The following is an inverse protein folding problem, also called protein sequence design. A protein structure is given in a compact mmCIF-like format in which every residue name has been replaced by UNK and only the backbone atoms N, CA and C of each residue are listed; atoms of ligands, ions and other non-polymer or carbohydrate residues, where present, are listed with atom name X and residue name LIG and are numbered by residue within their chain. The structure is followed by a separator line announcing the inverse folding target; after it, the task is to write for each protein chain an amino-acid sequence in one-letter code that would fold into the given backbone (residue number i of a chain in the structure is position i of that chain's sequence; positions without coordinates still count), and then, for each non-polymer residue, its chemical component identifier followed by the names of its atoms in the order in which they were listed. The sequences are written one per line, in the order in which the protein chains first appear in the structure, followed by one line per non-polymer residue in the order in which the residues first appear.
data_IF_783500473763
#
_entry.id   IF_783500473763
#
_cell.length_a   1.000
_cell.length_b   1.000
_cell.length_c   1.000
_cell.angle_alpha   90.00
_cell.angle_beta   90.00
_cell.angle_gamma   90.00
#
_symmetry.space_group_name_H-M   'P 1'
#
loop_
_entity.id
_entity.type
_entity.pdbx_description
1 polymer ?
#
# COMPACT_ATOMS: atom_id res chain seq x y z
N UNK A 1 -14.48 -9.35 -41.20
CA UNK A 1 -13.02 -9.00 -39.93
C UNK A 1 -13.68 -8.96 -38.85
N UNK A 2 -13.66 -9.64 -37.49
CA UNK A 2 -13.92 -9.35 -36.42
C UNK A 2 -12.13 -8.56 -35.55
N UNK A 3 -12.98 -7.91 -34.71
CA UNK A 3 -11.93 -7.27 -33.88
C UNK A 3 -11.03 -8.37 -33.01
N UNK A 4 -9.56 -8.27 -32.97
CA UNK A 4 -8.92 -9.42 -32.25
C UNK A 4 -9.23 -8.22 -30.82
N UNK A 5 -9.15 -9.10 -30.04
CA UNK A 5 -9.22 -9.02 -28.03
C UNK A 5 -7.86 -9.00 -28.00
N UNK A 6 -7.70 -7.27 -27.79
CA UNK A 6 -6.07 -7.45 -27.07
C UNK A 6 -6.24 -7.97 -25.39
N UNK A 7 -5.81 -9.50 -25.07
CA UNK A 7 -6.03 -10.16 -23.62
C UNK A 7 -5.03 -8.88 -22.73
N UNK A 8 -5.71 -8.62 -21.94
CA UNK A 8 -5.14 -7.98 -20.65
C UNK A 8 -4.54 -8.90 -20.55
N UNK A 9 -3.31 -8.58 -19.53
CA UNK A 9 -2.61 -9.17 -18.77
C UNK A 9 -2.82 -8.96 -17.63
N UNK A 10 -3.74 -9.89 -16.61
CA UNK A 10 -3.90 -9.92 -15.32
C UNK A 10 -3.30 -10.50 -14.93
N UNK A 11 -3.11 -10.30 -13.81
CA UNK A 11 -2.72 -10.92 -12.47
C UNK A 11 -2.78 -12.49 -12.21
N UNK A 12 -1.58 -12.69 -11.71
CA UNK A 12 -0.66 -13.80 -11.32
C UNK A 12 -1.78 -15.54 -10.80
N UNK A 13 -2.77 -14.67 -10.56
CA UNK A 13 -2.95 -15.63 -9.48
C UNK A 13 -5.22 -16.20 -10.09
N UNK A 14 -5.62 -15.63 -11.47
CA UNK A 14 -6.75 -16.29 -12.13
C UNK A 14 -6.84 -16.86 -13.30
N UNK A 15 -5.11 -17.90 -13.50
CA UNK A 15 -5.68 -19.09 -14.15
C UNK A 15 -4.82 -20.14 -13.42
N UNK A 16 -5.45 -21.49 -13.09
CA UNK A 16 -5.29 -22.65 -12.81
C UNK A 16 -3.83 -23.00 -13.24
N UNK A 17 -2.91 -22.01 -13.04
CA UNK A 17 -1.37 -22.99 -14.18
C UNK A 17 0.09 -22.20 -13.03
N UNK A 18 -0.24 -23.37 -12.53
CA UNK A 18 0.98 -23.29 -11.41
C UNK A 18 2.38 -22.94 -12.50
N UNK A 19 3.01 -22.12 -11.27
CA UNK A 19 4.70 -21.71 -12.06
C UNK A 19 5.31 -22.66 -10.94
N UNK A 20 6.57 -23.10 -11.71
CA UNK A 20 7.58 -23.72 -11.15
C UNK A 20 9.17 -22.80 -11.16
N UNK A 21 9.82 -22.86 -10.15
CA UNK A 21 11.15 -22.12 -10.42
C UNK A 21 11.91 -22.80 -10.58
N UNK A 22 12.59 -22.12 -11.94
CA UNK A 22 13.76 -23.16 -12.11
C UNK A 22 14.91 -22.74 -11.91
N UNK A 23 15.09 -21.84 -11.92
CA UNK A 23 16.45 -21.36 -11.04
C UNK A 23 16.25 -19.93 -10.39
N UNK A 24 16.96 -19.81 -8.88
CA UNK A 24 17.11 -18.66 -8.65
C UNK A 24 18.63 -18.28 -8.71
N UNK A 25 18.05 -16.52 -9.88
CA UNK A 25 19.24 -16.00 -10.59
C UNK A 25 20.50 -15.28 -9.07
N UNK A 26 21.31 -15.56 -9.39
CA UNK A 26 22.56 -14.82 -8.61
C UNK A 26 22.46 -13.17 -8.52
N UNK A 27 22.99 -12.92 -7.38
CA UNK A 27 22.40 -11.33 -7.00
C UNK A 27 20.99 -11.46 -6.48
N UNK A 28 21.29 -11.61 -5.15
CA UNK A 28 20.63 -11.26 -3.68
C UNK A 28 20.95 -9.91 -3.22
N UNK A 29 19.73 -8.94 -3.62
CA UNK A 29 20.21 -6.88 -3.01
C UNK A 29 19.56 -7.14 -2.19
N UNK A 30 20.32 -7.25 -0.70
CA UNK A 30 20.02 -6.69 0.81
C UNK A 30 19.27 -5.04 0.53
N UNK A 31 18.48 -4.76 0.90
CA UNK A 31 17.32 -3.41 0.88
C UNK A 31 18.27 -2.70 2.04
N UNK A 32 18.42 -1.59 1.94
CA UNK A 32 18.94 -0.76 3.35
C UNK A 32 17.36 -0.08 4.06
N UNK A 33 17.46 -1.09 4.84
CA UNK A 33 16.11 -0.84 6.00
C UNK A 33 16.63 -1.55 7.20
N UNK A 34 15.97 -1.39 8.45
CA UNK A 34 16.31 -1.66 9.55
C UNK A 34 16.39 -3.50 9.47
N UNK A 35 15.65 -4.00 8.88
CA UNK A 35 15.05 -5.55 8.91
C UNK A 35 15.65 -6.05 8.00
N UNK A 36 16.41 -5.53 6.69
CA UNK A 36 17.36 -5.94 5.86
C UNK A 36 16.58 -6.84 4.94
N UNK A 37 15.28 -6.46 4.32
CA UNK A 37 14.94 -7.51 3.75
C UNK A 37 15.85 -8.05 2.49
N UNK A 38 15.89 -9.15 1.54
CA UNK A 38 16.24 -8.98 0.60
C UNK A 38 15.16 -9.54 -0.84
N UNK A 39 16.08 -8.78 -1.81
CA UNK A 39 14.95 -9.06 -2.92
C UNK A 39 15.92 -10.14 -3.89
N UNK A 40 15.39 -11.23 -4.31
CA UNK A 40 15.54 -12.43 -4.87
C UNK A 40 14.91 -12.31 -6.05
N UNK A 41 15.17 -13.01 -7.16
CA UNK A 41 15.13 -13.17 -8.58
C UNK A 41 15.03 -15.04 -8.79
N UNK A 42 14.04 -15.51 -9.41
CA UNK A 42 14.07 -16.72 -9.86
C UNK A 42 13.30 -16.46 -11.16
N UNK A 43 14.06 -17.68 -11.91
CA UNK A 43 13.29 -18.06 -13.83
C UNK A 43 12.38 -18.75 -12.76
N UNK A 44 11.18 -18.55 -13.81
CA UNK A 44 10.04 -19.70 -13.85
C UNK A 44 9.64 -20.02 -15.20
N UNK A 45 9.04 -21.39 -14.89
CA UNK A 45 8.26 -22.06 -16.46
C UNK A 45 7.06 -22.07 -16.12
N UNK A 46 6.23 -22.25 -17.10
CA UNK A 46 4.69 -22.05 -17.40
C UNK A 46 4.78 -23.70 -17.93
N UNK A 47 3.91 -24.43 -16.70
CA UNK A 47 3.75 -25.72 -16.75
C UNK A 47 2.75 -26.49 -17.84
N UNK A 48 2.96 -27.35 -18.53
CA UNK A 48 2.38 -27.85 -19.41
C UNK A 48 2.93 -29.64 -19.34
N UNK A 49 3.63 -29.92 -18.66
CA UNK A 49 4.60 -31.51 -18.55
C UNK A 49 4.99 -31.98 -17.32
N UNK A 50 5.55 -33.21 -17.14
CA UNK A 50 6.07 -33.70 -16.26
C UNK A 50 7.81 -32.42 -15.60
N UNK A 51 7.60 -32.58 -14.30
CA UNK A 51 8.22 -31.86 -13.68
C UNK A 51 9.84 -32.13 -13.87
N UNK A 52 10.49 -33.69 -14.02
CA UNK A 52 11.42 -34.18 -14.07
C UNK A 52 12.29 -33.84 -15.77
N UNK A 53 11.00 -33.98 -17.11
CA UNK A 53 11.25 -33.28 -18.40
C UNK A 53 11.65 -31.71 -18.38
N UNK A 54 11.05 -30.98 -17.52
CA UNK A 54 11.46 -29.54 -17.50
C UNK A 54 12.30 -29.30 -17.43
N UNK A 55 13.08 -29.75 -16.33
CA UNK A 55 14.81 -29.69 -15.17
C UNK A 55 15.46 -29.98 -16.51
N UNK A 56 15.06 -31.20 -17.00
CA UNK A 56 15.99 -31.70 -18.38
C UNK A 56 16.21 -31.06 -19.47
N UNK A 57 15.09 -30.68 -19.79
CA UNK A 57 14.83 -29.64 -21.07
C UNK A 57 15.97 -28.34 -20.49
N UNK A 58 15.45 -27.65 -19.60
CA UNK A 58 16.15 -26.31 -19.20
C UNK A 58 17.26 -26.54 -18.88
N UNK A 59 18.15 -27.70 -18.22
CA UNK A 59 19.44 -28.11 -17.98
C UNK A 59 20.00 -27.94 -19.68
N UNK A 60 19.63 -28.96 -20.58
CA UNK A 60 19.88 -29.00 -21.94
C UNK A 60 20.29 -28.09 -23.15
N UNK A 61 18.91 -26.82 -22.85
CA UNK A 61 18.70 -25.41 -23.36
C UNK A 61 19.91 -24.50 -22.74
N UNK A 62 20.18 -24.69 -21.49
CA UNK A 62 21.97 -23.65 -20.74
C UNK A 62 22.27 -23.32 -21.83
N UNK A 63 22.83 -24.16 -22.92
CA UNK A 63 23.85 -24.12 -23.83
C UNK A 63 23.63 -23.06 -25.02
N UNK A 64 22.01 -22.81 -24.90
CA UNK A 64 21.49 -21.86 -25.61
C UNK A 64 20.63 -20.90 -25.48
N UNK A 65 20.65 -20.71 -24.76
CA UNK A 65 19.93 -19.01 -23.92
C UNK A 65 20.52 -17.97 -23.96
N UNK A 66 20.95 -16.93 -25.15
CA UNK A 66 20.53 -15.77 -25.54
C UNK A 66 18.93 -15.86 -26.22
N UNK A 67 18.37 -16.20 -26.46
CA UNK A 67 17.25 -15.83 -27.07
C UNK A 67 15.79 -15.98 -26.56
N UNK A 68 15.24 -16.68 -25.81
CA UNK A 68 13.60 -16.70 -25.34
C UNK A 68 13.42 -16.52 -23.92
N UNK A 69 13.52 -14.80 -23.31
CA UNK A 69 12.96 -14.17 -22.24
C UNK A 69 11.59 -14.36 -21.86
N UNK A 70 10.83 -15.15 -23.38
CA UNK A 70 9.61 -15.14 -23.33
C UNK A 70 9.01 -16.19 -22.58
N UNK A 71 10.09 -17.16 -22.47
CA UNK A 71 9.32 -18.96 -22.24
C UNK A 71 9.67 -19.12 -20.94
N UNK A 72 10.89 -18.03 -20.35
CA UNK A 72 11.04 -18.19 -18.94
C UNK A 72 11.13 -17.07 -18.07
N UNK A 73 10.09 -16.59 -18.17
CA UNK A 73 10.29 -15.13 -17.51
C UNK A 73 11.05 -14.99 -15.68
N UNK A 74 11.32 -14.03 -15.75
CA UNK A 74 11.93 -13.85 -14.35
C UNK A 74 11.04 -13.04 -13.23
N UNK A 75 10.71 -13.63 -12.06
CA UNK A 75 9.68 -13.06 -10.96
C UNK A 75 10.76 -12.53 -9.71
N UNK A 76 10.45 -11.32 -9.30
CA UNK A 76 11.20 -11.08 -8.35
C UNK A 76 10.37 -11.15 -6.85
N UNK A 77 10.97 -11.18 -6.23
CA UNK A 77 10.21 -11.58 -4.90
C UNK A 77 11.42 -10.79 -3.23
N UNK A 78 9.94 -10.61 -2.40
CA UNK A 78 10.89 -9.81 -1.51
C UNK A 78 11.14 -10.91 0.09
N UNK A 79 12.15 -11.38 0.39
CA UNK A 79 12.34 -11.96 1.37
C UNK A 79 12.86 -11.32 2.69
N UNK A 80 12.01 -11.26 3.59
CA UNK A 80 11.62 -10.73 5.05
C UNK A 80 11.75 -12.03 5.61
N UNK A 81 12.79 -11.49 7.14
CA UNK A 81 12.65 -12.38 8.20
C UNK A 81 12.12 -11.67 9.25
N UNK A 82 11.80 -11.77 10.11
CA UNK A 82 11.29 -11.36 11.30
C UNK A 82 10.04 -12.32 12.03
N UNK A 83 11.20 -12.46 13.32
CA UNK A 83 10.39 -13.25 14.44
C UNK A 83 9.27 -13.07 15.02
N UNK A 84 8.87 -11.83 15.20
CA UNK A 84 7.80 -11.11 15.79
C UNK A 84 5.98 -10.41 14.56
N UNK A 85 6.79 -10.24 13.80
CA UNK A 85 5.35 -9.63 12.52
C UNK A 85 5.16 -9.96 11.82
N UNK A 86 5.49 -11.73 11.59
CA UNK A 86 5.44 -12.20 10.43
C UNK A 86 3.85 -12.50 10.46
N UNK A 87 3.11 -13.11 11.18
CA UNK A 87 2.10 -13.28 12.05
C UNK A 87 0.82 -12.50 11.55
N UNK A 88 1.66 -11.71 12.35
CA UNK A 88 0.67 -9.74 12.19
C UNK A 88 0.32 -9.43 10.81
N UNK A 89 0.94 -9.45 9.66
CA UNK A 89 1.54 -9.20 8.58
C UNK A 89 0.68 -10.34 7.79
N UNK A 90 0.61 -11.74 7.82
CA UNK A 90 0.14 -12.55 7.51
C UNK A 90 -1.69 -12.14 7.88
N UNK A 91 -2.29 -12.35 8.96
CA UNK A 91 -3.55 -11.96 9.12
C UNK A 91 -3.68 -10.48 9.21
N UNK A 92 -3.24 -9.86 8.99
CA UNK A 92 -3.93 -8.33 8.37
C UNK A 92 -3.73 -8.53 6.91
N UNK A 93 -3.42 -9.42 5.96
CA UNK A 93 -3.11 -9.52 4.62
C UNK A 93 -5.19 -10.74 4.51
N UNK A 94 -5.20 -11.00 5.87
CA UNK A 94 -6.68 -11.97 5.74
C UNK A 94 -7.70 -10.98 5.37
N UNK A 95 -7.52 -9.84 6.85
CA UNK A 95 -8.63 -9.00 6.64
C UNK A 95 -8.79 -8.20 5.46
N UNK A 96 -7.36 -8.19 4.57
CA UNK A 96 -7.91 -7.14 3.10
C UNK A 96 -8.57 -8.40 2.06
N UNK A 97 -7.52 -9.30 2.32
CA UNK A 97 -8.68 -10.39 1.28
C UNK A 97 -10.14 -10.54 1.31
N UNK A 98 -10.59 -10.13 2.73
CA UNK A 98 -11.76 -10.11 3.04
C UNK A 98 -12.88 -9.23 2.27
N UNK A 99 -11.90 -7.85 2.88
CA UNK A 99 -12.42 -6.34 2.21
C UNK A 99 -11.89 -6.80 0.71
N UNK A 100 -12.03 -7.24 -0.12
CA UNK A 100 -11.75 -7.68 -1.55
C UNK A 100 -12.78 -8.66 -1.99
N UNK A 101 -12.86 -9.16 -1.39
CA UNK A 101 -14.08 -10.84 -1.41
C UNK A 101 -15.54 -9.79 -1.10
N UNK A 102 -15.69 -9.17 -0.20
CA UNK A 102 -17.07 -8.53 -0.06
C UNK A 102 -17.10 -7.18 -1.59
N UNK A 103 -15.84 -6.38 -1.69
CA UNK A 103 -16.10 -5.79 -3.39
C UNK A 103 -16.65 -6.45 -4.29
N UNK A 104 -16.03 -8.06 -4.83
CA UNK A 104 -16.14 -8.95 -5.46
C UNK A 104 -17.50 -9.71 -5.56
N UNK A 105 -18.08 -9.74 -4.35
CA UNK A 105 -19.00 -10.07 -4.13
C UNK A 105 -20.36 -9.22 -4.11
N UNK A 106 -20.21 -7.66 -3.81
CA UNK A 106 -21.04 -6.99 -4.59
C UNK A 106 -20.76 -6.13 -5.80
N UNK A 107 -20.32 -6.94 -6.75
CA UNK A 107 -19.78 -6.69 -7.98
C UNK A 107 -19.29 -4.95 -7.59
N UNK A 108 -18.65 -4.37 -6.89
CA UNK A 108 -18.27 -3.09 -6.85
C UNK A 108 -16.70 -3.07 -7.54
N UNK A 109 -15.86 -4.17 -7.64
CA UNK A 109 -14.55 -4.28 -8.46
C UNK A 109 -14.73 -4.35 -9.87
N UNK A 110 -15.79 -4.69 -10.44
CA UNK A 110 -16.11 -4.59 -12.29
C UNK A 110 -16.83 -3.82 -12.50
N UNK A 111 -17.91 -2.86 -11.73
CA UNK A 111 -18.72 -2.42 -11.72
C UNK A 111 -18.00 -0.14 -11.81
N UNK A 112 -17.05 -0.48 -10.34
CA UNK A 112 -16.44 1.17 -10.07
C UNK A 112 -15.16 1.11 -10.13
N UNK A 113 -14.51 -0.16 -10.36
CA UNK A 113 -12.67 -0.38 -9.87
C UNK A 113 -12.40 -0.37 -8.61
N UNK A 114 -13.26 -0.71 -7.80
CA UNK A 114 -12.95 -0.72 -6.47
C UNK A 114 -12.20 -2.62 -6.34
N UNK A 115 -10.93 -1.84 -5.65
CA UNK A 115 -9.74 -2.99 -5.37
C UNK A 115 -9.11 -2.62 -4.50
N UNK A 116 -8.94 -3.29 -3.06
CA UNK A 116 -7.71 -2.99 -2.32
C UNK A 116 -6.26 -3.16 -2.85
N UNK A 117 -5.96 -2.58 -3.82
CA UNK A 117 -4.51 -3.47 -4.17
C UNK A 117 -3.28 -3.37 -3.59
N UNK A 118 -2.92 -4.91 -3.05
CA UNK A 118 -1.93 -5.45 -2.49
C UNK A 118 -1.11 -6.16 -2.89
N UNK A 119 0.19 -6.37 -2.48
CA UNK A 119 1.59 -7.41 -2.52
C UNK A 119 0.55 -8.68 -1.77
N UNK A 120 1.42 -9.60 -2.93
CA UNK A 120 0.73 -10.88 -1.92
C UNK A 120 2.57 -11.31 -1.21
N UNK A 121 1.74 -11.94 -0.11
CA UNK A 121 2.67 -12.64 0.64
C UNK A 121 2.72 -14.05 0.99
N UNK A 122 3.54 -15.09 1.27
CA UNK A 122 3.40 -16.51 1.40
C UNK A 122 4.47 -16.65 2.55
N UNK A 123 4.26 -17.63 3.73
CA UNK A 123 5.11 -17.77 4.81
C UNK A 123 5.58 -19.07 4.26
N UNK A 124 6.97 -19.10 4.21
CA UNK A 124 8.45 -20.26 4.26
C UNK A 124 8.49 -20.83 5.35
N UNK A 125 8.43 -19.86 6.31
CA UNK A 125 8.70 -20.62 8.14
C UNK A 125 8.11 -19.57 9.16
N UNK A 126 7.84 -19.40 10.16
CA UNK A 126 7.78 -19.42 11.60
C UNK A 126 8.17 -17.91 11.63
N UNK A 127 9.54 -17.54 10.75
CA UNK A 127 10.30 -16.48 10.49
C UNK A 127 10.46 -15.76 9.51
N UNK A 128 10.19 -15.95 7.95
CA UNK A 128 10.58 -15.79 7.22
C UNK A 128 9.10 -16.15 6.07
N UNK A 129 8.89 -15.01 5.20
CA UNK A 129 7.92 -14.77 4.36
C UNK A 129 8.44 -14.20 2.89
N UNK A 130 7.77 -14.88 2.17
CA UNK A 130 8.33 -14.59 1.02
C UNK A 130 7.16 -13.35 0.39
N UNK A 131 7.43 -11.89 0.00
CA UNK A 131 6.62 -11.32 -0.49
C UNK A 131 6.48 -10.66 -1.96
N UNK A 132 5.51 -10.46 -2.73
CA UNK A 132 5.74 -10.27 -4.12
C UNK A 132 6.54 -8.96 -4.23
N UNK A 133 6.95 -9.06 -5.42
CA UNK A 133 7.70 -7.81 -5.65
C UNK A 133 6.93 -6.62 -6.22
N UNK A 134 6.86 -5.64 -6.11
CA UNK A 134 5.90 -4.70 -6.84
C UNK A 134 6.58 -4.49 -7.93
N UNK A 135 6.69 -4.51 -9.24
CA UNK A 135 7.42 -4.34 -10.09
C UNK A 135 6.69 -2.72 -10.16
N UNK A 136 7.26 -1.93 -11.21
CA UNK A 136 6.70 -0.74 -11.84
C UNK A 136 5.95 -0.10 -10.70
N UNK A 137 6.67 -0.11 -9.57
CA UNK A 137 6.28 0.86 -7.96
C UNK A 137 7.25 1.79 -7.66
N UNK A 138 6.88 3.18 -7.07
CA UNK A 138 7.91 3.35 -6.64
C UNK A 138 7.06 4.17 -5.11
N UNK A 139 7.85 4.33 -3.92
CA UNK A 139 7.61 5.06 -2.65
C UNK A 139 7.53 6.32 -2.72
N UNK A 140 6.40 6.86 -1.85
CA UNK A 140 5.87 8.19 -1.85
C UNK A 140 7.50 9.17 -1.45
N UNK A 141 8.36 8.27 -0.45
CA UNK A 141 9.65 8.90 -0.07
C UNK A 141 10.73 8.68 -1.10
N UNK A 142 10.60 7.95 -2.32
CA UNK A 142 11.28 7.83 -3.72
C UNK A 142 11.39 8.82 -4.31
N UNK A 143 9.64 9.15 -4.44
CA UNK A 143 9.44 10.60 -5.59
C UNK A 143 9.75 11.72 -4.89
N UNK A 144 9.57 12.10 -3.80
CA UNK A 144 10.24 13.85 -2.46
C UNK A 144 11.73 13.41 -3.04
N UNK A 145 12.65 12.37 -2.72
CA UNK A 145 13.81 12.19 -3.04
C UNK A 145 14.34 12.75 -4.37
N UNK A 146 13.80 12.49 -4.97
CA UNK A 146 14.15 12.52 -6.96
C UNK A 146 13.66 13.85 -7.32
N UNK A 147 12.64 14.42 -6.84
CA UNK A 147 12.79 15.94 -7.11
C UNK A 147 13.54 16.91 -6.12
N UNK A 148 13.81 16.77 -4.77
CA UNK A 148 14.66 17.73 -3.91
C UNK A 148 16.43 17.27 -3.76
N UNK A 149 16.51 16.03 -4.05
CA UNK A 149 17.54 15.38 -3.52
C UNK A 149 17.80 15.38 -2.31
N UNK A 150 17.04 15.28 -1.46
CA UNK A 150 16.95 14.57 0.18
C UNK A 150 16.97 13.20 0.11
N UNK A 151 17.70 12.25 0.51
CA UNK A 151 18.33 10.95 0.30
C UNK A 151 17.36 10.50 1.47
N UNK A 152 17.30 11.28 2.58
CA UNK A 152 17.10 11.04 4.22
C UNK A 152 15.97 11.31 4.59
N UNK A 153 14.96 11.26 4.93
CA UNK A 153 13.81 11.50 5.90
C UNK A 153 14.45 12.72 6.96
N UNK A 154 15.06 11.93 7.79
CA UNK A 154 15.73 12.93 8.67
C UNK A 154 16.89 13.75 8.64
N UNK A 155 17.24 13.87 6.74
CA UNK A 155 17.62 15.23 6.62
C UNK A 155 16.84 15.96 6.19
N UNK A 156 15.60 16.19 5.60
CA UNK A 156 14.17 16.67 4.95
C UNK A 156 14.00 16.94 6.20
N UNK A 157 14.12 16.47 7.85
CA UNK A 157 13.46 16.75 9.02
C UNK A 157 14.11 18.03 8.94
N UNK A 158 15.77 18.04 8.98
CA UNK A 158 16.61 18.81 9.75
C UNK A 158 16.57 19.97 8.74
N UNK A 159 16.11 20.15 7.73
CA UNK A 159 15.64 21.08 6.70
C UNK A 159 14.33 21.54 7.16
N UNK A 160 13.51 20.71 7.51
CA UNK A 160 12.05 21.70 7.79
C UNK A 160 12.24 22.61 8.98
N UNK A 161 13.16 21.87 9.97
CA UNK A 161 13.63 22.53 11.29
C UNK A 161 14.33 23.81 11.40
N UNK A 162 15.32 23.81 10.08
CA UNK A 162 16.26 24.79 9.68
C UNK A 162 15.20 25.74 9.51
N UNK A 163 14.17 25.78 8.15
CA UNK A 163 13.42 26.77 8.11
C UNK A 163 12.93 27.28 8.69
N UNK A 164 12.34 26.56 10.02
CA UNK A 164 11.53 27.39 10.95
C UNK A 164 12.43 28.65 11.34
N UNK A 165 13.68 28.20 11.76
CA UNK A 165 14.67 29.39 12.21
C UNK A 165 15.86 30.47 11.08
N UNK A 166 15.30 30.58 9.76
CA UNK A 166 16.07 31.03 8.65
C UNK A 166 15.23 32.02 8.55
N UNK A 167 15.62 32.97 8.04
CA UNK A 167 15.50 34.80 7.45
C UNK A 167 14.63 34.28 5.97
N UNK A 168 13.18 35.10 5.70
CA UNK A 168 12.37 35.02 4.55
C UNK A 168 12.85 35.00 3.74
N UNK A 169 13.94 34.76 3.17
CA UNK A 169 14.79 34.50 1.90
C UNK A 169 14.84 33.28 1.06
N UNK A 170 14.93 31.89 2.00
CA UNK A 170 14.74 30.82 1.31
C UNK A 170 13.51 30.01 1.63
N UNK A 171 12.39 30.54 1.36
CA UNK A 171 11.39 30.01 1.24
C UNK A 171 11.37 28.60 -0.07
N UNK A 172 11.72 27.34 0.35
CA UNK A 172 11.21 26.28 -0.93
C UNK A 172 9.54 27.05 -0.73
N UNK A 173 9.27 27.21 -2.36
CA UNK A 173 7.91 27.44 -2.28
C UNK A 173 7.09 26.72 -1.87
N UNK A 174 6.45 27.14 -0.97
CA UNK A 174 5.45 25.80 -0.23
C UNK A 174 4.42 25.29 -1.14
N UNK A 175 3.99 26.21 -2.08
CA UNK A 175 3.70 25.80 -3.18
C UNK A 175 4.66 24.63 -4.27
N UNK A 176 5.86 24.50 -4.61
CA UNK A 176 6.10 23.49 -4.76
C UNK A 176 6.72 22.20 -4.22
N UNK A 177 6.40 22.12 -3.04
CA UNK A 177 6.42 20.72 -1.74
C UNK A 177 5.06 20.81 -2.03
N UNK A 178 4.25 20.82 -1.67
CA UNK A 178 2.81 20.82 -2.27
C UNK A 178 2.34 20.52 -3.28
N UNK A 179 3.16 20.21 -4.58
CA UNK A 179 2.55 19.49 -5.57
C UNK A 179 3.60 18.34 -6.41
N UNK A 180 4.57 18.16 -5.39
CA UNK A 180 5.74 17.30 -5.92
C UNK A 180 4.96 15.82 -5.90
N UNK A 181 3.89 15.18 -6.11
CA UNK A 181 3.39 14.34 -6.06
C UNK A 181 2.36 14.26 -7.48
N UNK A 182 1.88 15.32 -7.37
CA UNK A 182 1.24 16.12 -9.13
C UNK A 182 1.96 15.88 -9.96
N UNK A 183 3.40 16.68 -9.65
CA UNK A 183 4.00 17.01 -10.76
C UNK A 183 4.61 15.75 -11.52
N UNK A 184 5.12 15.22 -10.30
CA UNK A 184 5.76 13.51 -10.79
C UNK A 184 4.35 12.88 -11.54
N UNK A 185 3.39 12.65 -11.40
CA UNK A 185 2.75 11.88 -12.40
C UNK A 185 2.13 13.08 -13.21
N UNK A 186 1.90 14.01 -13.55
CA UNK A 186 1.34 14.40 -14.82
C UNK A 186 3.06 14.63 -15.60
N UNK A 187 4.26 14.48 -15.07
CA UNK A 187 5.65 14.10 -15.97
C UNK A 187 5.39 12.83 -16.73
N UNK A 188 4.85 11.88 -15.96
CA UNK A 188 4.92 10.59 -16.40
C UNK A 188 4.02 10.31 -17.79
N UNK A 189 3.22 11.16 -17.96
CA UNK A 189 1.66 10.66 -18.44
C UNK A 189 1.32 11.78 -19.64
N UNK A 190 1.99 11.98 -20.87
CA UNK A 190 1.79 12.79 -21.89
C UNK A 190 0.16 12.56 -22.22
N UNK A 191 -0.06 11.35 -22.45
CA UNK A 191 -2.24 11.15 -22.91
C UNK A 191 -2.50 11.83 -22.21
N UNK A 192 -3.79 12.82 -22.16
CA UNK A 192 -4.86 12.87 -21.33
C UNK A 192 -6.05 12.00 -20.81
N UNK A 193 -6.39 10.77 -22.00
CA UNK A 193 -6.82 9.89 -21.58
C UNK A 193 -6.35 9.01 -20.70
N UNK A 194 -4.85 8.71 -20.79
CA UNK A 194 -4.23 7.53 -19.59
C UNK A 194 -4.01 8.30 -18.33
N UNK A 195 -4.15 9.58 -18.38
CA UNK A 195 -3.56 10.62 -17.36
C UNK A 195 -4.91 10.34 -16.37
N UNK A 196 -6.29 10.54 -17.30
CA UNK A 196 -7.45 10.56 -16.51
C UNK A 196 -7.68 9.29 -15.77
N UNK A 197 -7.52 7.79 -16.47
CA UNK A 197 -7.61 6.46 -15.82
C UNK A 197 -6.49 6.67 -14.76
N UNK A 198 -5.44 7.00 -14.41
CA UNK A 198 -4.51 7.18 -13.46
C UNK A 198 -4.93 7.81 -12.29
N UNK A 199 -5.56 8.82 -12.76
CA UNK A 199 -5.70 10.01 -11.63
C UNK A 199 -7.09 9.13 -10.97
N UNK A 200 -7.78 8.87 -11.56
CA UNK A 200 -9.29 7.75 -11.33
C UNK A 200 -8.85 7.13 -10.41
N UNK A 201 -7.96 6.17 -10.57
CA UNK A 201 -7.39 4.91 -9.69
C UNK A 201 -6.04 5.20 -8.83
N UNK A 202 -6.24 6.47 -8.89
CA UNK A 202 -5.32 6.77 -7.63
C UNK A 202 -6.45 7.14 -6.44
N UNK A 203 -7.55 7.97 -6.88
CA UNK A 203 -7.99 8.55 -6.15
C UNK A 203 -9.11 7.49 -5.27
N UNK A 204 -9.61 6.20 -6.04
CA UNK A 204 -10.29 5.00 -5.65
C UNK A 204 -9.85 4.35 -4.60
N UNK A 205 -8.08 4.22 -5.06
CA UNK A 205 -7.37 3.51 -3.99
C UNK A 205 -6.85 4.52 -3.07
N UNK A 206 -6.56 5.80 -3.21
CA UNK A 206 -6.77 6.54 -1.86
C UNK A 206 -8.07 6.42 -0.69
N UNK A 207 -8.97 6.70 -1.09
CA UNK A 207 -10.00 6.51 -0.63
C UNK A 207 -10.32 4.67 -0.06
N UNK A 208 -10.32 3.99 -0.81
CA UNK A 208 -10.21 2.49 0.06
C UNK A 208 -9.48 2.59 1.14
N UNK A 209 -7.74 3.01 0.56
CA UNK A 209 -7.07 3.11 1.62
C UNK A 209 -6.91 3.88 2.94
N UNK A 210 -7.76 4.73 2.63
CA UNK A 210 -7.79 5.58 3.81
C UNK A 210 -9.09 4.77 4.80
N UNK A 211 -9.86 4.64 4.26
CA UNK A 211 -11.05 3.39 5.45
C UNK A 211 -10.52 2.60 5.93
N UNK A 212 -9.45 1.58 4.97
CA UNK A 212 -8.73 0.42 5.34
C UNK A 212 -7.65 0.92 6.76
N UNK A 213 -7.47 2.12 6.39
CA UNK A 213 -6.45 2.56 7.60
C UNK A 213 -7.26 3.03 8.49
N UNK A 214 -8.27 3.42 8.62
CA UNK A 214 -9.02 3.64 9.72
C UNK A 214 -9.68 2.31 10.81
N UNK A 215 -10.52 1.40 9.75
CA UNK A 215 -11.34 0.18 10.29
C UNK A 215 -10.25 -0.51 10.82
N UNK A 216 -9.36 -0.29 10.64
CA UNK A 216 -7.89 -1.81 10.97
C UNK A 216 -6.81 -1.02 11.94
N UNK A 217 -7.04 0.41 12.30
CA UNK A 217 -6.36 1.01 12.80
C UNK A 217 -4.95 1.03 12.57
N UNK A 218 -4.33 0.89 11.19
CA UNK A 218 -3.69 0.75 10.96
C UNK A 218 -2.76 2.13 10.86
N UNK A 219 -1.47 1.86 11.50
CA UNK A 219 -0.29 2.91 11.33
C UNK A 219 0.90 2.94 10.82
N UNK A 220 1.85 3.62 11.50
CA UNK A 220 3.01 3.96 10.62
C UNK A 220 3.36 4.03 9.08
N UNK A 221 2.03 4.83 8.80
CA UNK A 221 2.08 5.72 7.41
C UNK A 221 2.77 6.55 7.01
N UNK A 222 4.14 6.46 7.27
CA UNK A 222 5.08 7.76 6.28
C UNK A 222 5.15 7.51 4.61
N UNK A 223 6.02 8.16 4.39
CA UNK A 223 6.03 8.26 3.08
C UNK A 223 6.68 7.01 2.16
N UNK A 224 7.68 6.37 3.23
CA UNK A 224 8.50 5.14 2.45
C UNK A 224 7.11 4.02 2.35
N UNK A 225 5.82 3.82 3.74
CA UNK A 225 4.93 2.51 3.67
C UNK A 225 4.04 3.18 2.55
N UNK A 226 4.10 3.98 1.65
CA UNK A 226 3.28 4.57 0.74
C UNK A 226 3.58 4.19 -0.65
N UNK A 227 3.27 3.23 -1.45
CA UNK A 227 3.99 3.07 -2.99
C UNK A 227 2.82 3.70 -3.64
N UNK A 228 3.34 4.31 -4.79
CA UNK A 228 2.79 4.42 -6.37
C UNK A 228 3.11 3.53 -7.67
N UNK A 229 2.07 2.79 -8.14
CA UNK A 229 2.28 1.82 -9.21
C UNK A 229 1.92 2.80 -10.84
N UNK A 230 3.61 3.04 -11.27
CA UNK A 230 3.73 3.58 -12.27
C UNK A 230 2.78 2.58 -13.41
N UNK A 231 2.24 2.36 -13.33
CA UNK A 231 1.63 1.13 -14.62
C UNK A 231 0.27 1.66 -15.01
N UNK A 232 -0.37 1.88 -13.20
CA UNK A 232 -1.80 1.94 -12.93
C UNK A 232 -2.32 3.39 -12.72
N UNK A 233 -1.36 3.81 -11.87
CA UNK A 233 -1.59 4.78 -10.80
C UNK A 233 -2.61 4.68 -9.52
N UNK A 234 -2.55 3.14 -9.06
CA UNK A 234 -3.12 2.78 -7.89
C UNK A 234 -1.67 3.25 -6.94
N UNK A 235 -2.74 3.87 -5.53
CA UNK A 235 -1.93 3.24 -4.18
C UNK A 235 -1.59 1.70 -3.81
N UNK A 236 -0.71 1.74 -2.99
CA UNK A 236 -0.40 0.54 -2.45
C UNK A 236 0.65 0.56 -1.01
N UNK A 237 -0.36 0.15 0.03
CA UNK A 237 0.54 0.27 1.20
C UNK A 237 1.20 -0.70 1.87
N UNK A 238 2.32 -0.55 2.08
CA UNK A 238 3.27 -1.77 2.54
C UNK A 238 3.75 -1.98 4.04
N UNK A 239 4.20 -2.86 4.56
CA UNK A 239 4.39 -2.85 6.07
C UNK A 239 3.28 -2.68 6.97
N UNK A 240 3.23 -4.03 7.53
CA UNK A 240 1.64 -4.20 8.60
C UNK A 240 2.08 -4.36 9.75
N UNK A 241 2.96 -3.95 10.11
CA UNK A 241 3.79 -4.26 11.58
C UNK A 241 2.96 -3.46 12.63
N UNK A 242 2.03 -2.36 12.51
CA UNK A 242 1.71 -1.27 13.25
C UNK A 242 0.05 -1.36 12.65
N UNK A 243 -0.84 -2.41 13.34
CA UNK A 243 -2.58 -3.04 13.71
C UNK A 243 -3.10 -2.42 14.70
N UNK A 244 -4.09 -2.13 15.06
CA UNK A 244 -5.41 -1.92 15.88
C UNK A 244 -5.36 -0.62 17.17
N UNK A 245 -4.35 0.50 16.47
CA UNK A 245 -4.11 1.54 16.76
C UNK A 245 -2.89 1.48 17.38
N UNK A 246 -1.71 0.40 17.45
CA UNK A 246 -0.25 0.46 18.15
C UNK A 246 0.24 1.86 17.79
N UNK A 247 0.23 2.41 16.15
CA UNK A 247 0.18 3.64 15.79
C UNK A 247 0.39 4.89 17.12
N UNK A 248 -0.38 4.78 17.73
CA UNK A 248 -0.79 5.81 19.50
C UNK A 248 0.27 5.03 20.50
N UNK A 249 1.21 4.17 20.43
CA UNK A 249 1.78 3.89 21.36
C UNK A 249 3.35 4.34 20.95
N UNK A 250 3.30 4.72 19.56
CA UNK A 250 4.66 5.02 19.00
C UNK A 250 5.43 6.35 20.15
N UNK A 251 6.56 6.45 20.48
CA UNK A 251 7.10 7.24 21.19
C UNK A 251 6.78 8.79 20.73
N UNK A 252 6.91 8.84 19.33
CA UNK A 252 5.85 10.46 18.96
C UNK A 252 4.63 9.63 18.58
N UNK A 253 3.21 9.95 19.52
CA UNK A 253 2.35 8.73 18.54
C UNK A 253 1.32 9.62 17.51
N UNK A 254 0.89 8.66 16.51
CA UNK A 254 0.19 9.24 15.45
C UNK A 254 -1.06 9.25 16.41
N UNK A 255 -1.44 11.03 15.81
CA UNK A 255 -2.80 11.43 16.30
C UNK A 255 -4.21 11.48 14.81
N UNK A 256 -3.45 11.08 14.11
CA UNK A 256 -4.40 11.20 12.55
C UNK A 256 -4.90 9.19 12.23
N UNK A 257 -6.01 8.92 11.76
CA UNK A 257 -6.15 7.77 11.73
C UNK A 257 -5.58 7.10 10.44
N UNK A 258 -5.60 7.95 8.84
CA UNK A 258 -4.86 8.09 7.81
C UNK A 258 -4.33 8.76 7.24
N UNK A 259 -3.15 9.04 6.10
CA UNK A 259 -2.71 10.05 5.65
C UNK A 259 -3.35 10.78 4.78
N UNK A 260 -3.82 11.81 4.94
CA UNK A 260 -4.71 12.91 4.00
C UNK A 260 -3.44 14.39 4.29
N UNK A 261 -2.41 14.16 3.92
CA UNK A 261 -1.53 15.67 3.88
C UNK A 261 -1.86 16.13 2.45
N UNK A 262 -0.95 17.03 2.67
CA UNK A 262 -1.90 18.08 1.02
C UNK A 262 -1.08 17.87 -0.47
N UNK A 263 -0.31 17.26 0.16
CA UNK A 263 0.14 16.26 -1.14
C UNK A 263 -0.37 15.21 -1.97
N UNK A 264 -0.95 14.43 -0.80
CA UNK A 264 -1.87 13.32 -1.59
C UNK A 264 -3.42 14.32 -1.98
N UNK A 265 -4.00 15.08 -1.04
CA UNK A 265 -5.18 16.01 -1.89
C UNK A 265 -5.28 16.69 -2.82
N UNK A 266 -3.83 17.32 -3.17
CA UNK A 266 -3.78 18.11 -4.43
C UNK A 266 -4.08 16.81 -5.31
N UNK A 267 -3.80 15.54 -5.42
CA UNK A 267 -3.93 14.82 -6.49
C UNK A 267 -5.12 14.27 -6.42
N UNK A 268 -6.46 14.67 -5.71
CA UNK A 268 -7.60 14.49 -5.64
C UNK A 268 -8.58 15.07 -6.63
N UNK A 269 -7.87 16.16 -7.17
CA UNK A 269 -8.58 16.62 -8.05
C UNK A 269 -9.12 18.26 -7.96
N UNK A 270 -9.86 18.95 -8.58
CA UNK A 270 -10.06 20.22 -8.05
C UNK A 270 -10.81 20.71 -6.89
N UNK A 271 -11.65 19.71 -6.74
CA UNK A 271 -12.97 19.30 -5.92
C UNK A 271 -11.97 18.48 -4.33
N UNK A 272 -10.91 18.16 -4.51
CA UNK A 272 -9.99 17.26 -3.45
C UNK A 272 -11.33 16.46 -2.99
N UNK A 273 -11.55 16.50 -1.19
CA UNK A 273 -12.78 15.55 -0.50
C UNK A 273 -14.20 15.55 -0.86
N UNK A 274 -14.31 16.80 -1.98
CA UNK A 274 -15.84 17.13 -1.87
C UNK A 274 -16.03 16.46 -3.79
N UNK A 275 -15.23 15.63 -4.07
CA UNK A 275 -15.32 15.25 -5.72
C UNK A 275 -15.78 13.48 -5.44
N UNK A 276 -14.72 13.48 -6.69
CA UNK A 276 -14.90 12.13 -6.85
C UNK A 276 -14.14 10.87 -5.26
N UNK A 277 -13.52 11.21 -4.84
CA UNK A 277 -12.92 10.61 -3.32
C UNK A 277 -13.82 10.51 -2.04
N UNK A 278 -14.85 12.06 -2.15
CA UNK A 278 -15.88 11.67 -1.12
C UNK A 278 -16.90 10.44 -1.79
N UNK A 279 -17.02 10.24 -3.00
CA UNK A 279 -18.13 9.60 -3.46
C UNK A 279 -17.50 8.03 -3.24
N UNK A 280 -16.23 7.80 -3.71
CA UNK A 280 -15.57 6.56 -3.35
C UNK A 280 -15.48 6.50 -2.03
N UNK A 281 -14.99 7.00 -0.90
CA UNK A 281 -14.65 6.99 0.64
C UNK A 281 -16.07 6.47 1.70
N UNK A 282 -17.22 7.33 0.77
CA UNK A 282 -18.59 6.85 1.62
C UNK A 282 -19.39 5.46 0.69
N UNK A 283 -18.64 5.43 -0.16
CA UNK A 283 -19.24 4.23 -0.73
C UNK A 283 -18.30 2.84 -0.20
N UNK A 284 -16.81 3.19 -0.03
CA UNK A 284 -16.15 2.25 1.38
C UNK A 284 -16.93 2.27 1.95
N UNK A 285 -17.27 2.68 2.80
CA UNK A 285 -17.47 2.99 4.37
C UNK A 285 -19.12 2.41 4.66
N UNK A 286 -19.84 2.69 3.30
CA UNK A 286 -21.62 1.58 3.31
C UNK A 286 -21.33 0.36 3.23
N UNK A 287 -19.96 -0.32 2.58
CA UNK A 287 -19.60 -1.51 2.55
C UNK A 287 -18.94 -2.34 3.82
N UNK A 288 -18.56 -1.17 4.55
CA UNK A 288 -17.84 -1.45 5.73
C UNK A 288 -19.04 -1.91 6.49
N UNK A 289 -19.65 -0.82 7.14
CA UNK A 289 -21.19 -0.61 8.00
C UNK A 289 -22.26 -1.97 7.28
N UNK A 290 -22.56 -2.49 6.17
CA UNK A 290 -23.16 -3.76 5.80
C UNK A 290 -22.27 -4.52 6.29
N UNK A 291 -21.17 -4.96 5.91
CA UNK A 291 -20.48 -6.15 6.39
C UNK A 291 -19.96 -5.92 7.65
N UNK A 292 -20.35 -5.01 8.52
CA UNK A 292 -19.23 -4.79 10.07
C UNK A 292 -19.13 -6.27 11.04
N UNK A 293 -20.23 -6.82 11.19
CA UNK A 293 -20.33 -8.37 11.78
C UNK A 293 -18.75 -9.17 11.37
N UNK A 294 -18.80 -9.22 9.96
CA UNK A 294 -17.81 -10.21 9.58
C UNK A 294 -16.43 -9.47 9.47
N UNK A 295 -16.27 -8.24 9.34
CA UNK A 295 -14.98 -7.54 9.26
C UNK A 295 -14.43 -7.33 10.88
N UNK A 296 -15.29 -7.15 11.49
CA UNK A 296 -15.05 -7.14 13.36
C UNK A 296 -14.89 -8.38 13.47
N UNK A 297 -15.30 -9.32 13.24
CA UNK A 297 -15.02 -10.56 13.33
C UNK A 297 -13.46 -11.56 12.99
N UNK A 298 -12.74 -10.96 11.98
CA UNK A 298 -11.52 -10.96 11.52
C UNK A 298 -10.49 -10.16 12.31
N UNK A 299 -11.02 -9.37 13.02
CA UNK A 299 -10.16 -8.22 13.59
C UNK A 299 -10.31 -8.71 15.29
N UNK A 300 -12.05 -9.06 15.20
CA UNK A 300 -11.36 -10.10 17.11
C UNK A 300 -10.55 -11.21 16.79
N UNK A 301 -10.58 -11.92 15.76
CA UNK A 301 -9.56 -13.06 15.65
C UNK A 301 -7.95 -12.45 15.35
N UNK A 302 -7.76 -11.63 15.00
CA UNK A 302 -6.31 -10.71 15.09
C UNK A 302 -5.91 -10.42 16.59
N UNK A 303 -7.12 -10.16 16.89
CA UNK A 303 -6.81 -9.11 18.55
C UNK A 303 -6.81 -10.02 19.36
N UNK A 304 -6.73 -11.45 19.36
CA UNK A 304 -7.24 -12.67 20.29
C UNK A 304 -5.93 -13.66 19.83
N UNK A 305 -5.16 -13.03 18.99
CA UNK A 305 -3.88 -14.24 18.63
C UNK A 305 -2.86 -13.83 19.97
N UNK A 306 -2.47 -15.18 20.54
CA UNK A 306 -1.52 -15.18 21.64
C UNK A 306 -0.19 -14.67 21.37
N UNK A 307 0.17 -14.86 19.63
CA UNK A 307 1.79 -13.73 19.29
C UNK A 307 1.75 -12.39 19.48
N UNK A 308 0.33 -12.25 20.12
CA UNK A 308 0.17 -10.71 19.79
C UNK A 308 1.45 -10.25 20.67
N UNK A 309 1.85 -8.66 20.77
CA UNK A 309 3.20 -8.08 21.39
C UNK A 309 2.51 -7.91 22.84
N UNK A 310 3.64 -8.58 23.70
CA UNK A 310 3.26 -7.79 25.47
C UNK A 310 3.44 -6.64 25.57
N UNK A 311 3.39 -5.86 24.51
CA UNK A 311 3.55 -4.46 24.74
C UNK A 311 2.55 -3.85 24.32
N UNK A 312 1.41 -4.56 23.61
CA UNK A 312 0.03 -4.08 23.34
C UNK A 312 -0.66 -4.72 23.42
N UNK A 313 -1.38 -4.77 24.26
CA UNK A 313 -2.31 -5.86 24.66
C UNK A 313 -3.67 -6.00 23.98
N UNK A 314 -4.29 -7.51 24.29
CA UNK A 314 -5.24 -7.85 23.04
C UNK A 314 -6.24 -6.41 23.66
N UNK A 315 -6.67 -6.30 25.13
CA UNK A 315 -7.80 -5.17 25.68
C UNK A 315 -7.42 -4.17 24.93
N UNK A 316 -6.17 -3.55 24.78
CA UNK A 316 -6.05 -1.74 24.46
C UNK A 316 -6.45 -1.95 22.64
N UNK A 317 -6.05 -3.25 21.93
CA UNK A 317 -6.67 -3.64 20.59
C UNK A 317 -8.10 -3.67 20.50
N UNK A 318 -8.60 -4.25 21.33
CA UNK A 318 -10.22 -4.39 21.39
C UNK A 318 -10.95 -3.13 21.47
N UNK A 319 -10.06 -2.12 22.47
CA UNK A 319 -10.30 -1.03 22.79
C UNK A 319 -10.68 0.36 22.00
N UNK A 320 -9.41 0.24 20.85
CA UNK A 320 -9.46 0.84 19.47
C UNK A 320 -10.15 0.60 18.87
N UNK A 321 -10.31 -0.68 18.10
CA UNK A 321 -11.01 -1.45 17.71
C UNK A 321 -12.54 -0.89 17.88
N UNK A 322 -13.09 -1.23 19.29
CA UNK A 322 -14.73 -0.96 19.14
C UNK A 322 -14.80 0.58 19.48
N UNK A 323 -13.73 1.61 19.54
CA UNK A 323 -14.24 2.66 19.64
C UNK A 323 -14.58 3.33 18.03
N UNK A 324 -13.39 2.70 16.97
CA UNK A 324 -13.57 2.88 15.82
C UNK A 324 -14.97 2.09 15.15
N UNK A 325 -14.94 0.90 15.88
CA UNK A 325 -16.64 0.55 15.62
C UNK A 325 -17.99 0.99 15.69
N UNK A 326 -18.20 1.85 16.72
CA UNK A 326 -19.07 1.73 17.58
C UNK A 326 -19.37 3.60 16.51
N UNK A 327 -18.53 4.43 16.14
CA UNK A 327 -18.99 5.59 14.86
C UNK A 327 -19.39 4.91 13.48
N UNK A 328 -19.40 3.63 13.75
CA UNK A 328 -19.57 3.03 11.97
C UNK A 328 -21.27 2.66 12.44
N UNK A 329 -22.07 2.73 13.45
CA UNK A 329 -23.35 2.01 13.74
C UNK A 329 -23.77 3.58 13.87
N UNK A 330 -23.87 4.40 15.01
CA UNK A 330 -24.16 5.06 15.62
C UNK A 330 -24.75 6.96 14.75
N UNK A 331 -24.60 7.05 13.46
CA UNK A 331 -24.54 8.08 13.25
C UNK A 331 -24.66 8.49 11.65
N UNK A 332 -25.09 10.00 11.49
CA UNK A 332 -25.16 10.57 9.60
C UNK A 332 -23.88 10.53 9.39
N UNK A 333 -24.11 9.27 8.50
CA UNK A 333 -22.64 7.89 7.92
C UNK A 333 -21.92 9.95 7.04
N UNK A 334 -22.19 10.64 6.43
CA UNK A 334 -21.42 11.74 5.89
C UNK A 334 -21.20 12.75 6.53
N UNK A 335 -21.83 13.22 7.69
CA UNK A 335 -21.46 14.12 8.98
C UNK A 335 -19.85 13.38 9.80
N UNK A 336 -20.38 12.09 9.93
CA UNK A 336 -19.06 11.87 10.79
C UNK A 336 -17.55 11.36 9.84
N UNK A 337 -17.95 11.09 8.60
CA UNK A 337 -16.61 11.09 7.67
C UNK A 337 -16.17 12.40 7.26
N UNK A 338 -16.91 13.39 7.34
CA UNK A 338 -16.72 14.54 7.36
C UNK A 338 -15.40 14.92 8.50
N UNK A 339 -15.85 14.78 9.41
CA UNK A 339 -15.01 15.31 10.29
C UNK A 339 -14.19 14.23 11.04
N UNK A 340 -14.37 13.15 9.91
CA UNK A 340 -13.30 12.01 10.24
C UNK A 340 -12.03 12.46 9.00
N UNK A 341 -12.37 13.15 8.00
CA UNK A 341 -11.54 14.06 6.77
C UNK A 341 -10.85 15.14 7.42
N UNK A 342 -11.44 16.11 7.98
CA UNK A 342 -11.34 17.48 8.79
C UNK A 342 -9.91 16.78 9.90
N UNK A 343 -9.97 15.88 10.88
CA UNK A 343 -8.99 15.30 11.51
C UNK A 343 -7.80 15.36 10.88
N UNK A 344 -7.95 14.39 9.94
CA UNK A 344 -6.76 13.66 9.17
C UNK A 344 -6.32 14.90 8.71
N UNK A 345 -6.40 15.97 7.89
CA UNK A 345 -5.73 17.06 7.41
C UNK A 345 -5.66 18.40 8.33
N UNK A 346 -5.69 18.34 9.55
CA UNK A 346 -5.58 19.21 10.77
C UNK A 346 -4.37 19.15 10.97
N UNK A 347 -3.09 20.63 10.89
CA UNK A 347 -2.12 20.83 10.58
C UNK A 347 -2.05 21.06 11.90
N UNK A 348 -2.61 21.06 12.99
CA UNK A 348 -2.68 21.11 14.62
C UNK A 348 -2.23 19.56 15.08
N UNK A 349 -2.85 18.20 14.30
CA UNK A 349 -2.57 16.79 14.58
C UNK A 349 -1.28 16.91 13.95
N UNK A 350 -1.07 17.10 12.52
CA UNK A 350 -0.15 16.56 11.96
C UNK A 350 1.44 17.44 11.90
N UNK A 351 1.25 18.56 12.31
CA UNK A 351 2.75 18.95 12.97
C UNK A 351 3.12 18.44 14.21
N UNK A 352 2.75 17.79 14.91
CA UNK A 352 2.86 17.23 16.26
C UNK A 352 3.27 15.38 16.11
N UNK A 353 2.83 15.13 15.06
CA UNK A 353 3.26 13.62 14.72
C UNK A 353 4.66 13.58 14.21
N UNK A 354 5.57 12.64 13.92
CA UNK A 354 6.69 12.50 13.71
C UNK A 354 6.72 13.41 12.29
N UNK A 355 8.39 13.62 12.05
CA UNK A 355 8.28 14.71 10.78
C UNK A 355 7.63 14.21 9.65
N UNK A 356 8.17 13.26 9.22
CA UNK A 356 7.60 12.85 7.78
C UNK A 356 5.76 13.00 7.56
N UNK A 357 4.99 13.22 8.17
CA UNK A 357 4.07 13.72 8.65
C UNK A 357 3.20 14.91 8.58
N UNK A 358 4.43 16.12 8.01
CA UNK A 358 4.08 17.31 7.80
C UNK A 358 2.57 17.89 7.48
N UNK A 359 2.02 18.79 7.48
CA UNK A 359 0.77 18.75 6.66
C UNK A 359 0.81 19.14 5.09
N UNK A 360 2.37 19.86 4.69
CA UNK A 360 2.92 19.85 3.22
C UNK A 360 3.12 18.66 2.63
N UNK A 361 3.57 17.28 3.23
CA UNK A 361 4.16 16.42 2.53
C UNK A 361 3.34 15.15 2.83
#
# INVERSE_FOLDING_TARGET
MSPKKKKQEDNLICDNKTLYFCEMLFGIKVLSSKERPAKISFRTCKFHENANDIISKYQNSKKSLKTNEQEYPIYNFLLKGDANDINKELKTFEIFNEINNIFHLKHLDSNYGMNLKRYLISPISCHVVLGEWLENSITFSEIFNFQYGIYDLDQFAGYLKKEKKIEPGFILNEKEIMNVLYQYIDHQIINPNIWYEYQKRYIISTAIWSLTCYLTGLGDRHLGNIMFMKNSGDIVHIDFGYVCGKGLSLPIPEMVYFRYTLNIRRNLGLFEENGIFFFYFYKTFSVFREFFKTLKSQLDYYAFDPYFDNDYSTYDCLTSLSSMFNHINDFNSKEFLLELIEKCKDPYFLERMFIGWQPQV
#
